data_IF_265293120518
#
_entry.id   IF_265293120518
#
_cell.length_a   1.000
_cell.length_b   1.000
_cell.length_c   1.000
_cell.angle_alpha   90.00
_cell.angle_beta   90.00
_cell.angle_gamma   90.00
#
_symmetry.space_group_name_H-M   'P 1'
#
loop_
_entity.id
_entity.type
_entity.pdbx_description
1 polymer ?
#
# COMPACT_ATOMS: atom_id res chain seq x y z
N UNK A 1 7.13 -13.15 -4.23
CA UNK A 1 8.72 -12.51 -3.80
C UNK A 1 8.49 -12.13 -1.92
N UNK A 2 8.72 -13.06 -1.11
CA UNK A 2 8.25 -12.64 0.31
C UNK A 2 9.07 -11.21 0.60
N UNK A 3 8.62 -10.38 1.43
CA UNK A 3 9.25 -9.17 1.91
C UNK A 3 8.78 -8.83 3.28
N UNK A 4 9.44 -8.40 4.22
CA UNK A 4 9.62 -7.84 5.42
C UNK A 4 10.16 -6.33 5.53
N UNK A 5 9.38 -5.02 6.01
CA UNK A 5 9.79 -3.57 5.80
C UNK A 5 9.73 -3.55 7.79
N UNK A 6 10.45 -2.88 8.45
CA UNK A 6 10.65 -2.40 9.48
C UNK A 6 10.21 -0.91 9.97
N UNK A 7 9.26 -0.26 10.30
CA UNK A 7 9.36 1.07 10.32
C UNK A 7 8.97 2.06 11.88
N UNK A 8 10.45 2.79 12.15
CA UNK A 8 9.47 3.48 13.24
C UNK A 8 8.96 4.36 13.55
N UNK A 9 8.01 4.76 13.88
CA UNK A 9 6.94 6.01 13.45
C UNK A 9 6.65 6.74 15.15
N UNK A 10 7.58 7.93 15.27
CA UNK A 10 7.65 8.70 16.27
C UNK A 10 6.71 9.59 16.73
N UNK A 11 5.67 8.68 17.32
CA UNK A 11 4.20 8.79 17.70
C UNK A 11 3.35 7.65 18.45
N UNK A 12 2.49 7.76 19.32
CA UNK A 12 1.66 6.84 20.27
C UNK A 12 0.64 5.80 19.26
N UNK A 13 0.66 4.49 19.38
CA UNK A 13 -0.18 4.33 19.03
C UNK A 13 -1.62 4.30 18.08
N UNK A 14 -1.93 4.98 19.47
CA UNK A 14 -3.59 5.53 19.17
C UNK A 14 -3.16 6.92 18.13
N UNK A 15 -2.47 7.44 18.15
CA UNK A 15 -2.21 8.51 17.05
C UNK A 15 -1.93 8.08 15.56
N UNK A 16 -1.07 7.11 15.22
CA UNK A 16 -1.29 6.67 14.27
C UNK A 16 -2.08 5.60 13.56
N UNK A 17 -3.22 5.18 14.04
CA UNK A 17 -4.26 4.96 14.20
C UNK A 17 -5.43 6.14 13.52
N UNK A 18 -5.42 6.71 14.66
CA UNK A 18 -5.99 7.86 13.75
C UNK A 18 -5.50 8.56 12.77
N UNK A 19 -4.64 8.57 12.59
CA UNK A 19 -4.12 9.30 11.23
C UNK A 19 -4.52 8.23 10.45
N UNK A 20 -3.86 7.48 10.70
CA UNK A 20 -4.06 6.21 8.92
C UNK A 20 -5.62 5.98 8.61
N UNK A 21 -6.51 6.11 9.27
CA UNK A 21 -7.82 6.29 9.31
C UNK A 21 -8.54 7.15 8.74
N UNK A 22 -7.82 8.34 8.91
CA UNK A 22 -7.82 9.86 8.00
C UNK A 22 -8.60 10.10 7.23
N UNK A 23 -9.66 11.01 6.45
CA UNK A 23 -9.78 11.49 4.91
C UNK A 23 -8.49 12.31 4.71
N UNK A 24 -7.99 13.30 5.68
CA UNK A 24 -6.92 13.99 5.73
C UNK A 24 -5.71 13.54 4.80
N UNK A 25 -5.48 12.32 6.13
CA UNK A 25 -4.12 12.02 5.59
C UNK A 25 -4.65 11.30 3.73
N UNK A 26 -5.61 11.00 3.80
CA UNK A 26 -5.45 10.11 2.08
C UNK A 26 -5.31 11.73 0.95
N UNK A 27 -6.16 12.59 1.45
CA UNK A 27 -5.70 13.79 0.73
C UNK A 27 -4.64 14.32 0.73
N UNK A 28 -3.36 14.18 1.91
CA UNK A 28 -2.22 14.04 2.08
C UNK A 28 -1.27 13.89 0.83
N UNK A 29 -1.64 12.65 1.42
CA UNK A 29 -0.77 10.95 0.72
C UNK A 29 -1.27 11.61 -1.07
N UNK A 30 -2.06 11.56 -1.37
CA UNK A 30 -2.29 11.75 -2.99
C UNK A 30 -1.73 13.11 -3.52
N UNK A 31 -1.42 13.91 -2.50
CA UNK A 31 -0.83 15.66 -2.95
C UNK A 31 0.58 15.11 -2.52
N UNK A 32 0.78 14.37 -1.77
CA UNK A 32 2.50 14.66 -1.66
C UNK A 32 3.04 13.35 -1.89
N UNK A 33 2.68 12.16 -1.99
CA UNK A 33 3.63 10.80 -2.80
C UNK A 33 3.74 11.45 -3.96
N UNK A 34 5.34 11.09 -4.11
CA UNK A 34 5.65 10.95 -5.87
C UNK A 34 5.37 9.94 -6.87
N UNK A 35 4.69 8.86 -6.66
CA UNK A 35 4.14 7.76 -7.18
C UNK A 35 2.60 7.72 -7.22
N UNK A 36 2.02 8.05 -6.56
CA UNK A 36 0.53 8.39 -6.60
C UNK A 36 0.05 9.58 -7.25
N UNK A 37 -1.13 9.03 -8.07
CA UNK A 37 -2.25 10.44 -9.03
C UNK A 37 -3.50 10.52 -8.96
N UNK A 38 -4.12 9.21 -7.93
CA UNK A 38 -5.21 9.32 -7.44
C UNK A 38 -5.43 8.40 -5.93
N UNK A 39 -6.52 9.18 -5.42
CA UNK A 39 -6.78 8.07 -4.31
C UNK A 39 -8.27 8.40 -4.34
N UNK A 40 -9.46 6.98 -4.34
CA UNK A 40 -10.73 6.70 -3.70
C UNK A 40 -10.85 6.09 -2.85
N UNK A 41 -11.27 6.74 -2.02
CA UNK A 41 -11.83 6.11 -0.46
C UNK A 41 -13.24 5.66 -0.95
N UNK A 42 -13.55 4.26 -1.93
CA UNK A 42 -14.82 3.29 -1.88
C UNK A 42 -15.29 3.36 -0.81
N UNK A 43 -15.19 2.59 0.26
CA UNK A 43 -15.49 2.40 1.70
C UNK A 43 -14.72 2.08 2.57
N UNK A 44 -15.07 2.26 3.94
CA UNK A 44 -14.49 2.23 4.91
C UNK A 44 -15.34 2.15 5.93
N UNK A 45 -15.68 1.38 6.98
CA UNK A 45 -16.74 0.79 7.84
C UNK A 45 -16.11 -0.06 9.06
N UNK A 46 -16.21 0.21 9.92
CA UNK A 46 -16.03 -0.05 11.22
C UNK A 46 -17.14 -1.05 11.99
N UNK A 47 -17.32 -2.19 12.59
CA UNK A 47 -17.93 -2.92 13.25
C UNK A 47 -17.49 -4.45 13.68
N UNK A 48 -17.87 -4.09 14.63
CA UNK A 48 -17.41 -5.78 15.79
C UNK A 48 -15.81 -5.24 15.86
N UNK A 49 -15.22 -4.08 16.08
CA UNK A 49 -13.53 -3.85 16.46
C UNK A 49 -12.82 -4.01 15.27
N UNK A 50 -13.69 -3.59 14.43
CA UNK A 50 -12.96 -4.14 12.41
C UNK A 50 -12.57 -3.20 12.11
N UNK A 51 -12.53 -2.31 11.35
CA UNK A 51 -12.29 -1.45 10.51
C UNK A 51 -11.91 -1.97 9.01
N UNK A 52 -13.22 -2.14 8.43
CA UNK A 52 -13.00 -2.68 6.72
C UNK A 52 -12.99 -1.42 5.92
N UNK A 53 -11.97 -1.57 4.57
CA UNK A 53 -11.59 -0.45 4.00
C UNK A 53 -11.53 -1.02 2.90
N UNK A 54 -12.21 -0.22 1.80
CA UNK A 54 -11.93 -0.39 0.30
C UNK A 54 -11.37 0.83 -0.57
N UNK A 55 -9.77 0.97 -0.92
CA UNK A 55 -9.13 2.57 -1.54
C UNK A 55 -8.80 1.59 -2.85
N UNK A 56 -9.80 2.18 -4.09
CA UNK A 56 -8.69 2.28 -5.31
C UNK A 56 -7.60 3.38 -5.65
N UNK A 57 -6.64 3.16 -5.65
CA UNK A 57 -5.12 3.77 -6.30
C UNK A 57 -5.44 3.61 -7.80
N UNK A 58 -4.85 4.96 -8.34
CA UNK A 58 -4.38 5.04 -9.44
C UNK A 58 -2.50 5.40 -9.36
N UNK A 59 -1.65 4.64 -9.54
CA UNK A 59 -0.33 4.95 -9.55
C UNK A 59 -0.13 6.07 -10.87
N UNK A 60 0.89 6.95 -10.47
CA UNK A 60 1.90 7.81 -11.75
C UNK A 60 2.39 6.35 -12.53
N UNK A 61 2.35 6.00 -14.09
CA UNK A 61 3.11 5.47 -14.50
C UNK A 61 4.40 5.29 -14.26
N UNK A 62 4.95 4.23 -13.62
CA UNK A 62 6.59 3.76 -12.99
C UNK A 62 7.27 3.29 -14.39
N UNK A 63 6.52 2.43 -15.01
CA UNK A 63 7.01 2.01 -16.25
C UNK A 63 5.65 2.32 -17.49
N UNK A 64 6.66 2.48 -18.31
CA UNK A 64 5.61 3.42 -19.64
C UNK A 64 5.74 2.03 -20.66
N UNK A 65 7.07 1.30 -20.78
CA UNK A 65 6.85 0.30 -21.49
C UNK A 65 7.49 -0.70 -21.52
N UNK A 66 6.87 -2.14 -21.63
CA UNK A 66 7.67 -3.41 -21.71
C UNK A 66 8.10 -4.21 -23.16
N UNK A 67 9.01 -4.13 -23.23
CA UNK A 67 9.86 -4.19 -24.97
C UNK A 67 8.86 -2.86 -25.74
N UNK A 68 8.62 -3.81 -27.27
CA UNK A 68 7.59 -2.40 -27.88
C UNK A 68 6.79 -2.61 -26.88
N UNK A 69 5.85 -2.54 -26.31
CA UNK A 69 4.29 -2.54 -26.29
C UNK A 69 4.47 -1.05 -24.90
N UNK A 70 3.78 -0.30 -25.22
CA UNK A 70 3.14 0.88 -23.85
C UNK A 70 2.71 0.13 -23.10
N UNK A 71 2.41 -0.06 -21.90
CA UNK A 71 1.72 -0.22 -20.13
C UNK A 71 0.44 0.99 -20.25
N UNK A 72 -0.90 0.78 -20.51
CA UNK A 72 -1.81 1.35 -20.20
C UNK A 72 -1.46 2.12 -19.00
N UNK A 73 -2.13 3.11 -18.82
CA UNK A 73 -2.42 3.45 -17.69
C UNK A 73 -3.27 2.20 -16.70
N UNK A 74 -4.27 1.94 -17.17
CA UNK A 74 -5.11 0.85 -16.48
C UNK A 74 -4.99 -0.33 -16.13
N UNK A 75 -3.32 -0.73 -16.81
CA UNK A 75 -2.96 -1.81 -15.84
C UNK A 75 -2.06 -1.02 -14.59
N UNK A 76 -2.04 -0.16 -14.39
CA UNK A 76 -1.34 0.20 -13.01
C UNK A 76 -2.46 0.14 -11.88
N UNK A 77 -3.63 0.47 -12.18
CA UNK A 77 -4.95 0.74 -11.09
C UNK A 77 -5.28 -0.43 -10.27
N UNK A 78 -5.31 -0.29 -9.12
CA UNK A 78 -5.46 -1.62 -8.34
C UNK A 78 -6.44 -1.58 -7.04
N UNK A 79 -7.29 -2.13 -6.77
CA UNK A 79 -8.00 -1.78 -5.54
C UNK A 79 -7.79 -2.41 -4.18
N UNK A 80 -7.36 -1.81 -3.36
CA UNK A 80 -6.69 -2.12 -2.07
C UNK A 80 -8.16 -2.79 -1.08
N UNK A 81 -8.55 -4.04 -0.69
CA UNK A 81 -9.09 -4.62 0.27
C UNK A 81 -8.26 -4.91 1.91
N UNK A 82 -9.07 -3.71 2.85
CA UNK A 82 -7.84 -3.96 3.83
C UNK A 82 -9.21 -4.45 5.23
N UNK A 83 -8.67 -5.31 6.28
CA UNK A 83 -9.13 -5.18 7.48
C UNK A 83 -8.46 -4.83 8.54
N UNK A 84 -8.92 -3.79 9.33
CA UNK A 84 -7.67 -3.77 10.71
C UNK A 84 -8.25 -4.10 11.54
N UNK A 85 -8.12 -5.29 12.78
CA UNK A 85 -8.19 -5.45 14.07
C UNK A 85 -7.71 -4.44 15.25
N UNK A 86 -8.71 -3.89 15.41
CA UNK A 86 -8.56 -2.91 16.72
C UNK A 86 -8.01 -3.51 18.09
N UNK A 87 -7.98 -4.63 18.29
CA UNK A 87 -7.76 -5.01 18.90
C UNK A 87 -5.92 -6.11 19.17
N UNK A 88 -6.17 -6.15 17.86
CA UNK A 88 -4.76 -6.93 17.60
C UNK A 88 -3.50 -5.92 17.36
N UNK A 89 -3.99 -5.18 16.51
CA UNK A 89 -3.67 -3.96 15.83
C UNK A 89 -2.28 -4.58 14.46
N UNK A 90 -3.23 -5.04 13.76
CA UNK A 90 -3.16 -5.67 12.65
C UNK A 90 -3.85 -5.40 11.07
N UNK A 91 -3.44 -5.01 10.88
CA UNK A 91 -4.00 -4.78 8.97
C UNK A 91 -3.65 -5.75 7.97
N UNK A 92 -4.74 -6.45 7.97
CA UNK A 92 -4.28 -7.63 7.08
C UNK A 92 -5.32 -6.99 5.30
N UNK A 93 -4.12 -7.15 4.16
CA UNK A 93 -4.56 -6.25 2.75
C UNK A 93 -4.34 -7.44 1.37
N UNK A 94 -5.27 -7.00 0.81
CA UNK A 94 -4.83 -7.65 -0.81
C UNK A 94 -5.23 -6.25 -2.04
N UNK A 95 -3.88 -6.80 -2.44
CA UNK A 95 -4.43 -5.70 -3.57
C UNK A 95 -4.54 -6.19 -4.70
N UNK A 96 -6.17 -5.93 -5.78
CA UNK A 96 -6.67 -6.24 -6.67
C UNK A 96 -6.42 -5.47 -8.01
N UNK A 97 -5.50 -5.50 -9.05
CA UNK A 97 -5.78 -4.73 -10.21
C UNK A 97 -7.19 -5.07 -10.75
N UNK A 98 -7.07 -3.54 -11.80
CA UNK A 98 -8.34 -3.64 -12.35
C UNK A 98 -8.36 -3.70 -13.62
N UNK A 99 -7.30 -4.08 -14.39
CA UNK A 99 -7.12 -5.15 -15.64
C UNK A 99 -6.98 -6.37 -15.46
N UNK A 100 -8.24 -7.42 -15.85
CA UNK A 100 -8.48 -8.64 -15.77
C UNK A 100 -7.25 -9.53 -15.79
N UNK A 101 -6.47 -9.01 -17.12
CA UNK A 101 -5.46 -9.50 -17.57
C UNK A 101 -3.98 -9.66 -16.68
N UNK A 102 -3.79 -8.47 -15.81
CA UNK A 102 -3.13 -8.27 -15.21
C UNK A 102 -3.38 -8.71 -13.76
N UNK A 103 -4.65 -8.74 -13.22
CA UNK A 103 -5.34 -9.49 -11.93
C UNK A 103 -4.57 -11.00 -11.90
N UNK A 104 -4.99 -11.84 -13.19
CA UNK A 104 -4.91 -13.14 -13.29
C UNK A 104 -2.98 -13.92 -13.20
N UNK A 105 -2.22 -12.86 -13.29
CA UNK A 105 -1.19 -12.51 -13.28
C UNK A 105 0.31 -12.13 -11.65
N UNK A 106 -1.10 -11.44 -11.19
CA UNK A 106 -0.34 -10.54 -9.98
C UNK A 106 -1.11 -10.50 -8.54
N UNK A 107 -0.30 -11.03 -8.06
CA UNK A 107 -1.05 -11.14 -6.48
C UNK A 107 -0.15 -10.41 -5.74
N UNK A 108 0.00 -9.59 -4.68
CA UNK A 108 -0.12 -8.88 -3.52
C UNK A 108 -0.53 -8.46 -2.51
N UNK A 109 -0.70 -9.53 -1.13
CA UNK A 109 -1.52 -9.65 -0.09
C UNK A 109 -0.16 -9.52 0.89
N UNK A 110 -0.96 -8.91 1.81
CA UNK A 110 0.03 -9.09 3.46
C UNK A 110 -0.71 -8.40 4.91
N UNK A 111 0.34 -8.27 5.91
CA UNK A 111 -0.49 -7.80 7.42
C UNK A 111 0.76 -6.66 7.38
N UNK A 112 0.40 -5.64 8.35
CA UNK A 112 0.82 -4.63 8.80
C UNK A 112 0.25 -4.73 10.69
N UNK A 113 1.99 -5.26 11.41
CA UNK A 113 1.67 -5.11 12.73
C UNK A 113 1.79 -4.10 12.58
N UNK A 114 0.99 -3.40 14.01
CA UNK A 114 1.43 -2.03 14.99
C UNK A 114 1.74 -2.24 16.23
N UNK A 115 3.19 -1.59 16.95
CA UNK A 115 3.62 -2.33 17.87
C UNK A 115 3.62 -1.28 18.85
N UNK A 116 2.88 -0.75 20.04
CA UNK A 116 3.06 0.36 20.67
C UNK A 116 4.49 0.01 21.13
N UNK A 117 5.22 0.94 21.43
CA UNK A 117 7.09 1.22 21.93
C UNK A 117 6.65 2.50 22.80
N UNK A 118 7.62 2.43 24.07
CA UNK A 118 7.69 3.52 24.67
C UNK A 118 8.69 4.98 23.96
N UNK A 119 6.83 5.71 23.67
CA UNK A 119 7.46 7.02 22.75
C UNK A 119 7.48 6.61 21.10
N UNK A 120 7.25 5.44 20.66
CA UNK A 120 6.78 5.70 19.13
C UNK A 120 6.11 4.26 18.80
N UNK A 121 5.91 4.14 18.05
CA UNK A 121 5.32 2.70 17.47
C UNK A 121 5.96 2.47 16.34
N UNK A 122 6.16 0.63 16.27
CA UNK A 122 6.82 -0.04 15.21
C UNK A 122 5.98 -0.45 14.20
N UNK A 123 6.15 -0.38 13.17
CA UNK A 123 5.38 -0.81 11.82
C UNK A 123 5.71 -1.66 11.14
N UNK A 124 5.39 -2.83 11.50
CA UNK A 124 6.22 -4.02 11.16
C UNK A 124 5.02 -4.68 9.54
N UNK A 125 5.45 -4.77 8.27
CA UNK A 125 5.08 -4.73 6.94
C UNK A 125 5.35 -5.83 6.58
N UNK A 126 4.83 -7.65 6.74
CA UNK A 126 5.11 -8.81 6.12
C UNK A 126 4.25 -8.91 4.99
N UNK A 127 4.84 -9.10 3.88
CA UNK A 127 3.82 -9.61 2.60
C UNK A 127 4.50 -10.49 1.63
N UNK A 128 3.85 -10.74 0.58
CA UNK A 128 4.13 -11.58 -0.52
C UNK A 128 3.74 -10.55 -2.24
N UNK A 129 4.57 -10.73 -2.89
CA UNK A 129 4.34 -10.13 -3.70
C UNK A 129 4.55 -10.90 -5.00
N UNK A 130 3.41 -11.42 -6.16
CA UNK A 130 3.95 -12.77 -7.22
C UNK A 130 3.19 -12.14 -8.27
N UNK A 131 4.60 -11.72 -9.17
CA UNK A 131 3.95 -11.48 -10.83
C UNK A 131 4.46 -12.66 -11.42
N UNK A 132 3.52 -13.26 -12.55
CA UNK A 132 3.69 -13.88 -13.64
C UNK A 132 3.32 -13.55 -14.72
N UNK A 133 4.55 -12.50 -15.38
CA UNK A 133 4.46 -12.38 -16.70
C UNK A 133 5.24 -13.40 -18.00
N UNK A 134 4.85 -14.31 -18.29
CA UNK A 134 5.56 -16.01 -19.26
C UNK A 134 6.93 -14.79 -19.99
N UNK A 135 6.13 -14.01 -20.63
CA UNK A 135 7.08 -12.96 -21.76
C UNK A 135 8.21 -12.35 -21.09
N UNK A 136 8.10 -11.91 -19.59
CA UNK A 136 9.10 -11.09 -19.21
C UNK A 136 10.59 -11.47 -18.28
N UNK A 137 9.94 -13.05 -17.85
CA UNK A 137 10.85 -13.63 -16.91
C UNK A 137 10.82 -13.05 -15.73
N UNK A 138 12.32 -13.15 -15.00
CA UNK A 138 12.48 -13.05 -13.74
C UNK A 138 13.16 -11.41 -13.78
N UNK A 139 13.19 -11.10 -14.64
CA UNK A 139 13.74 -9.50 -14.94
C UNK A 139 12.86 -8.81 -14.66
N UNK A 140 11.26 -8.58 -15.01
CA UNK A 140 10.37 -7.93 -15.01
C UNK A 140 9.90 -7.89 -13.69
N UNK A 141 9.97 -9.16 -12.82
CA UNK A 141 9.66 -9.30 -11.29
C UNK A 141 10.61 -8.50 -10.76
N UNK A 142 11.73 -8.61 -10.94
CA UNK A 142 12.55 -7.19 -9.55
C UNK A 142 12.40 -6.41 -10.16
N UNK A 143 12.52 -5.67 -11.67
CA UNK A 143 12.03 -4.38 -11.45
C UNK A 143 10.71 -4.18 -10.71
N UNK A 144 9.46 -4.32 -11.11
CA UNK A 144 8.29 -4.34 -10.40
C UNK A 144 8.89 -4.67 -8.82
N UNK A 145 9.09 -4.99 -8.37
CA UNK A 145 9.79 -5.74 -7.04
C UNK A 145 10.05 -4.54 -6.51
N UNK A 146 11.23 -3.80 -6.66
CA UNK A 146 12.21 -2.67 -6.61
C UNK A 146 11.71 -1.45 -6.67
N UNK A 147 10.51 -1.28 -7.34
CA UNK A 147 9.64 0.02 -7.88
C UNK A 147 8.63 -0.39 -6.65
N UNK A 148 8.14 -1.21 -6.28
CA UNK A 148 7.15 -1.57 -5.64
C UNK A 148 7.84 -1.08 -4.01
N UNK A 149 8.70 -1.76 -3.25
CA UNK A 149 9.71 -0.84 -2.33
C UNK A 149 10.01 -0.07 -2.30
N UNK A 150 10.15 0.55 -3.59
CA UNK A 150 10.44 2.35 -3.48
C UNK A 150 8.98 3.10 -3.01
N UNK A 151 7.88 2.33 -4.01
CA UNK A 151 6.97 3.27 -3.29
C UNK A 151 6.44 2.92 -1.96
N UNK A 152 6.64 1.51 -1.34
CA UNK A 152 6.32 1.76 -0.43
C UNK A 152 7.25 2.60 1.06
N UNK A 153 8.47 2.43 0.46
CA UNK A 153 9.31 3.59 1.53
C UNK A 153 9.00 5.09 1.75
N UNK A 154 8.25 5.50 0.70
CA UNK A 154 7.85 6.72 -0.23
C UNK A 154 6.37 6.82 1.23
N UNK A 155 5.24 5.82 0.56
CA UNK A 155 4.16 5.94 1.56
C UNK A 155 4.68 6.18 3.02
N UNK A 156 5.38 5.65 3.95
CA UNK A 156 5.68 5.65 4.91
C UNK A 156 6.47 6.63 5.35
N UNK A 157 7.25 7.33 4.64
CA UNK A 157 7.92 9.11 4.77
C UNK A 157 6.42 9.89 4.70
N UNK A 158 6.06 9.65 3.83
CA UNK A 158 4.59 10.56 3.82
C UNK A 158 3.80 10.21 5.53
N UNK A 159 3.57 9.13 5.45
CA UNK A 159 2.52 9.00 6.75
C UNK A 159 3.08 9.29 7.43
N UNK A 160 4.93 9.25 7.65
CA UNK A 160 5.70 9.99 9.47
C UNK A 160 5.64 11.22 9.25
N UNK A 161 5.47 12.14 8.03
CA UNK A 161 5.78 13.62 7.81
C UNK A 161 4.24 13.96 8.20
N UNK A 162 3.31 13.16 7.81
CA UNK A 162 1.85 13.95 8.34
C UNK A 162 1.71 13.69 9.93
N UNK A 163 2.00 12.60 10.50
CA UNK A 163 1.60 12.25 11.70
C UNK A 163 2.92 12.95 12.31
N UNK A 164 3.63 13.79 12.05
CA UNK A 164 4.31 14.71 12.62
C UNK A 164 3.68 16.06 12.56
N UNK A 165 3.02 16.10 11.59
CA UNK A 165 2.64 17.75 11.34
C UNK A 165 1.22 18.13 11.82
N UNK A 166 0.36 17.19 12.27
CA UNK A 166 -1.19 16.78 12.96
C UNK A 166 -0.79 15.84 14.35
#
# INVERSE_FOLDING_TARGET
MKFRIENKIEAPLQKVESSMFSEEYMKFLEKSHPGVKRIELIEQKEENGKIRRTIKYTPKPIIERVGPKKVPESALVFTEHSTYDLNKHILEFENIPAMNLVRERFRNTGTILFEEREGYTNRILEGELSVRFPILGSIAEKIIFTQAKKLLQQEIECFKQYVKSF
#
